data_IF_786074872704
#
_entry.id   IF_786074872704
#
_cell.length_a   1.000
_cell.length_b   1.000
_cell.length_c   1.000
_cell.angle_alpha   90.00
_cell.angle_beta   90.00
_cell.angle_gamma   90.00
#
_symmetry.space_group_name_H-M   'P 1'
#
loop_
_entity.id
_entity.type
_entity.pdbx_description
1 polymer ?
#
# COMPACT_ATOMS: atom_id res chain seq x y z
N UNK A 1 26.00 10.19 -10.04
CA UNK A 1 24.87 9.80 -9.90
C UNK A 1 24.47 10.77 -8.84
N UNK A 2 22.66 10.94 -9.01
CA UNK A 2 21.99 11.57 -8.05
C UNK A 2 20.89 10.85 -7.25
N UNK A 3 20.56 10.30 -5.69
CA UNK A 3 19.68 9.26 -5.12
C UNK A 3 19.12 10.52 -4.55
N UNK A 4 17.99 9.93 -4.83
CA UNK A 4 16.39 10.51 -3.95
C UNK A 4 15.92 9.95 -3.81
N UNK A 5 16.11 9.10 -2.08
CA UNK A 5 15.20 8.12 -1.53
C UNK A 5 13.68 8.17 -1.30
N UNK A 6 13.35 9.58 -0.86
CA UNK A 6 12.11 10.46 -0.20
C UNK A 6 11.30 10.29 -1.26
N UNK A 7 12.06 10.00 -2.93
CA UNK A 7 10.81 10.75 -4.16
C UNK A 7 10.94 9.82 -5.37
N UNK A 8 11.85 8.84 -5.03
CA UNK A 8 11.76 7.64 -5.89
C UNK A 8 11.88 6.17 -5.37
N UNK A 9 11.33 5.01 -5.96
CA UNK A 9 11.02 3.89 -5.35
C UNK A 9 11.74 3.00 -5.25
N UNK A 10 12.83 2.95 -6.35
CA UNK A 10 14.33 2.28 -6.62
C UNK A 10 15.18 3.20 -5.79
N UNK A 11 15.37 4.88 -5.76
CA UNK A 11 16.25 4.71 -4.76
C UNK A 11 16.21 4.94 -2.93
N UNK A 12 14.32 4.56 -2.88
CA UNK A 12 14.12 4.31 -1.70
C UNK A 12 14.76 3.18 -0.97
N UNK A 13 14.90 2.02 -2.14
CA UNK A 13 15.51 0.87 -1.90
C UNK A 13 16.69 0.93 -1.32
N UNK A 14 17.55 1.33 -2.47
CA UNK A 14 18.59 1.91 -2.36
C UNK A 14 19.18 2.80 -0.81
N UNK A 15 18.49 3.69 -0.27
CA UNK A 15 18.35 4.60 0.58
C UNK A 15 18.37 3.54 1.88
N UNK A 16 17.66 2.55 2.28
CA UNK A 16 17.11 1.56 3.23
C UNK A 16 18.79 0.28 3.51
N UNK A 17 19.14 0.13 1.69
CA UNK A 17 20.19 -0.90 1.71
C UNK A 17 21.74 -0.16 2.23
N UNK A 18 21.92 0.74 2.16
CA UNK A 18 22.57 1.60 2.17
C UNK A 18 22.74 2.85 3.17
N UNK A 19 21.23 2.92 4.11
CA UNK A 19 21.47 3.86 5.34
C UNK A 19 21.52 5.60 5.09
N UNK A 20 21.29 5.91 3.75
CA UNK A 20 21.35 6.69 3.55
C UNK A 20 20.39 8.02 4.01
N UNK A 21 20.30 9.08 3.91
CA UNK A 21 19.51 10.13 4.58
C UNK A 21 18.35 9.75 2.95
N UNK A 22 16.76 10.21 3.85
CA UNK A 22 16.12 10.48 3.13
C UNK A 22 15.46 12.13 3.46
N UNK A 23 15.74 13.02 2.76
CA UNK A 23 15.38 14.22 2.89
C UNK A 23 13.94 14.44 1.89
N UNK A 24 12.72 14.74 2.59
CA UNK A 24 11.25 15.18 1.70
C UNK A 24 11.75 16.92 1.47
N UNK A 25 11.48 17.03 -0.08
CA UNK A 25 11.24 18.42 -0.37
C UNK A 25 10.14 18.94 -0.71
N UNK A 26 8.78 18.03 -0.78
CA UNK A 26 7.98 18.60 -1.09
C UNK A 26 7.18 18.13 0.21
N UNK A 27 5.96 19.27 0.25
CA UNK A 27 4.90 19.33 1.23
C UNK A 27 3.65 18.30 0.13
N UNK A 28 2.79 18.25 1.28
CA UNK A 28 1.29 17.07 0.45
C UNK A 28 0.51 18.12 -0.74
N UNK A 29 0.89 19.41 -0.89
CA UNK A 29 0.29 20.20 -2.45
C UNK A 29 1.12 19.69 -3.28
N UNK A 30 2.73 19.42 -2.97
CA UNK A 30 3.49 19.54 -4.61
C UNK A 30 4.29 20.72 -4.55
N UNK A 31 4.35 21.38 -3.76
CA UNK A 31 5.33 22.50 -3.67
C UNK A 31 6.59 22.29 -3.03
N UNK A 32 7.51 23.18 -3.35
CA UNK A 32 9.04 22.23 -2.51
C UNK A 32 8.75 23.29 -1.08
N UNK A 33 9.37 22.68 -0.28
CA UNK A 33 9.61 22.88 0.98
C UNK A 33 10.67 22.27 1.90
N UNK A 34 10.44 23.01 3.03
CA UNK A 34 11.39 22.24 4.17
C UNK A 34 13.11 22.47 3.72
N UNK A 35 13.74 22.98 2.24
CA UNK A 35 14.97 22.83 1.52
C UNK A 35 15.65 24.12 2.10
N UNK A 36 15.14 25.39 2.82
CA UNK A 36 16.07 26.22 3.11
C UNK A 36 16.42 27.08 1.96
N UNK A 37 15.72 26.40 0.76
CA UNK A 37 16.57 27.70 -0.49
C UNK A 37 15.35 28.33 -1.16
N UNK A 38 15.78 28.74 -1.74
CA UNK A 38 14.87 30.19 -2.91
C UNK A 38 13.61 29.29 -3.63
N UNK A 39 13.68 28.33 -3.21
CA UNK A 39 12.57 27.46 -4.13
C UNK A 39 11.51 27.02 -3.55
N UNK A 40 11.65 26.94 -2.35
CA UNK A 40 10.53 26.86 -0.71
C UNK A 40 9.01 27.49 -1.38
N UNK A 41 7.88 26.86 -1.36
CA UNK A 41 6.90 27.94 -1.54
C UNK A 41 6.58 27.59 -3.35
N UNK A 42 7.52 27.42 -3.49
CA UNK A 42 7.18 27.14 -5.18
C UNK A 42 6.37 25.57 -5.59
N UNK A 43 5.48 26.00 -6.66
CA UNK A 43 4.95 24.95 -7.21
C UNK A 43 6.17 23.80 -8.14
N UNK A 44 6.17 22.30 -7.83
CA UNK A 44 6.97 21.28 -8.44
C UNK A 44 7.57 21.45 -9.79
N UNK A 45 6.80 21.94 -11.14
CA UNK A 45 6.34 22.90 -12.12
C UNK A 45 7.49 23.81 -12.23
N UNK A 46 7.50 24.76 -11.61
CA UNK A 46 7.77 26.16 -11.65
C UNK A 46 9.44 25.87 -11.22
N UNK A 47 9.06 25.21 -10.20
CA UNK A 47 10.52 24.94 -9.62
C UNK A 47 11.90 23.99 -10.20
N UNK A 48 11.19 23.14 -11.06
CA UNK A 48 11.86 22.59 -12.20
C UNK A 48 12.67 23.40 -13.12
N UNK A 49 11.74 24.93 -13.15
CA UNK A 49 12.28 25.35 -14.50
C UNK A 49 13.07 26.14 -13.48
N UNK A 50 12.96 26.67 -12.60
CA UNK A 50 14.37 27.93 -11.92
C UNK A 50 15.50 27.07 -11.50
N UNK A 51 15.34 25.57 -10.98
CA UNK A 51 16.72 25.08 -10.37
C UNK A 51 17.32 24.92 -11.86
N UNK A 52 16.78 24.70 -13.27
CA UNK A 52 17.56 24.68 -14.20
C UNK A 52 18.19 25.63 -14.24
N UNK A 53 17.43 26.78 -14.74
CA UNK A 53 18.20 28.32 -14.69
C UNK A 53 19.31 28.71 -13.72
N UNK A 54 19.16 28.27 -12.54
CA UNK A 54 20.30 28.64 -11.84
C UNK A 54 21.30 27.90 -11.55
N UNK A 55 21.04 26.49 -11.97
CA UNK A 55 22.17 25.56 -12.23
C UNK A 55 22.74 26.03 -13.58
N UNK A 56 22.24 26.51 -14.47
CA UNK A 56 22.64 26.76 -16.02
C UNK A 56 23.49 28.17 -15.67
N UNK A 57 22.95 29.03 -14.67
CA UNK A 57 24.13 30.30 -14.54
C UNK A 57 25.21 30.15 -14.08
N UNK A 58 25.42 28.82 -12.98
CA UNK A 58 26.13 28.58 -11.96
C UNK A 58 27.19 27.64 -12.64
N UNK A 59 27.01 27.33 -14.35
CA UNK A 59 27.79 26.52 -15.27
C UNK A 59 28.21 25.14 -14.95
N UNK A 60 26.74 24.56 -14.28
CA UNK A 60 26.87 23.01 -14.03
C UNK A 60 25.96 22.26 -14.85
N UNK A 61 25.55 23.11 -15.32
CA UNK A 61 24.69 21.85 -16.49
C UNK A 61 26.13 22.00 -17.45
N UNK A 62 26.25 20.27 -18.11
CA UNK A 62 27.15 20.20 -18.63
C UNK A 62 26.29 20.05 -20.35
N UNK A 63 25.27 19.24 -20.17
CA UNK A 63 24.14 18.49 -21.39
C UNK A 63 23.30 18.80 -20.67
N UNK A 64 22.44 18.97 -22.11
CA UNK A 64 20.83 18.35 -22.32
C UNK A 64 20.55 17.81 -23.17
N UNK A 65 20.25 16.21 -22.97
CA UNK A 65 18.88 15.87 -23.65
C UNK A 65 17.75 15.95 -24.03
N UNK A 66 17.15 16.70 -25.32
CA UNK A 66 15.85 17.06 -25.49
C UNK A 66 15.18 16.70 -26.83
N UNK A 67 14.16 15.55 -27.21
CA UNK A 67 13.35 15.35 -26.10
C UNK A 67 13.85 14.22 -25.02
N UNK A 68 13.35 14.00 -24.38
CA UNK A 68 13.55 12.81 -23.70
C UNK A 68 12.07 12.50 -22.94
N UNK A 69 11.88 11.22 -23.64
CA UNK A 69 10.85 10.40 -23.36
C UNK A 69 10.81 8.93 -22.58
N UNK A 70 10.30 8.94 -21.41
CA UNK A 70 10.04 7.87 -20.60
C UNK A 70 8.57 8.09 -20.10
N UNK A 71 8.16 6.83 -19.11
CA UNK A 71 7.21 6.86 -18.25
C UNK A 71 6.70 7.22 -17.28
N UNK A 72 5.96 7.97 -17.18
CA UNK A 72 5.31 8.59 -15.96
C UNK A 72 3.78 8.48 -15.38
N UNK A 73 3.69 8.02 -14.48
CA UNK A 73 2.87 7.48 -13.19
C UNK A 73 1.34 8.55 -13.61
N UNK A 74 0.62 8.80 -13.61
CA UNK A 74 -0.73 9.39 -13.86
C UNK A 74 -2.01 9.01 -12.35
N UNK A 75 -2.04 9.93 -11.89
CA UNK A 75 -3.30 9.29 -11.23
C UNK A 75 -4.50 8.89 -11.73
N UNK A 76 -4.94 7.82 -11.87
CA UNK A 76 -6.16 7.12 -13.16
C UNK A 76 -7.39 8.57 -12.66
N UNK A 77 -7.72 9.12 -11.23
CA UNK A 77 -8.69 9.52 -10.96
C UNK A 77 -9.03 11.67 -11.48
N UNK A 78 -7.92 12.01 -11.60
CA UNK A 78 -6.90 13.17 -11.50
C UNK A 78 -6.45 13.48 -12.99
N UNK A 79 -5.77 12.56 -13.48
CA UNK A 79 -5.05 12.62 -14.33
C UNK A 79 -3.84 13.99 -14.21
N UNK A 80 -3.31 13.73 -13.07
CA UNK A 80 -1.77 14.35 -12.43
C UNK A 80 -0.88 13.61 -12.44
N UNK A 81 0.26 13.90 -12.56
CA UNK A 81 1.41 13.07 -12.73
C UNK A 81 2.17 12.62 -11.38
N UNK A 82 2.10 11.48 -11.26
CA UNK A 82 2.21 11.02 -9.58
C UNK A 82 3.28 11.69 -8.74
N UNK A 83 4.18 12.58 -8.14
CA UNK A 83 4.95 12.60 -7.47
C UNK A 83 5.27 11.51 -5.95
N UNK A 84 5.90 10.51 -6.08
CA UNK A 84 6.46 9.67 -4.91
C UNK A 84 6.78 10.50 -3.42
N UNK A 85 6.50 10.30 -2.59
CA UNK A 85 6.76 10.57 -1.20
C UNK A 85 6.70 10.01 -0.17
N UNK A 86 7.89 10.13 0.90
CA UNK A 86 7.21 9.19 2.08
C UNK A 86 6.11 9.98 3.08
N UNK A 87 5.70 9.03 3.66
CA UNK A 87 4.47 9.38 4.58
C UNK A 87 4.26 7.88 5.63
N UNK A 88 3.68 8.13 6.90
CA UNK A 88 3.09 7.05 7.72
C UNK A 88 1.83 6.83 7.35
N UNK A 89 2.21 5.20 7.06
CA UNK A 89 1.26 4.01 6.34
C UNK A 89 1.38 2.66 7.09
N UNK A 90 0.13 2.11 7.23
CA UNK A 90 -0.24 1.12 7.67
C UNK A 90 -0.04 0.27 6.92
N UNK A 91 0.86 -1.34 7.07
CA UNK A 91 1.26 -2.45 6.46
C UNK A 91 0.73 -3.74 7.03
N UNK A 92 0.64 -4.36 6.25
CA UNK A 92 0.59 -6.07 6.89
C UNK A 92 1.70 -6.48 6.46
N UNK A 93 2.67 -7.07 6.78
CA UNK A 93 3.80 -7.90 6.87
C UNK A 93 2.88 -9.24 6.33
N UNK A 94 3.53 -9.08 4.88
CA UNK A 94 2.77 -10.33 3.89
C UNK A 94 3.47 -12.12 3.61
N UNK A 95 5.05 -11.69 4.25
CA UNK A 95 5.66 -13.10 3.93
C UNK A 95 5.33 -14.11 4.03
N UNK A 96 4.76 -14.32 4.95
CA UNK A 96 4.40 -15.49 6.22
C UNK A 96 2.92 -15.75 5.60
N UNK A 97 2.05 -14.70 5.39
CA UNK A 97 0.74 -15.43 4.30
C UNK A 97 0.50 -15.41 3.28
N UNK A 98 1.23 -15.13 2.30
CA UNK A 98 1.68 -15.02 1.26
C UNK A 98 2.10 -16.50 0.60
N UNK A 99 3.37 -16.83 1.85
CA UNK A 99 3.78 -18.14 1.30
C UNK A 99 2.76 -19.52 1.97
N UNK A 100 1.88 -18.92 3.02
CA UNK A 100 0.96 -20.31 3.50
C UNK A 100 -0.32 -20.18 1.85
N UNK A 101 -0.89 -19.14 1.77
CA UNK A 101 -1.60 -19.06 0.65
C UNK A 101 -0.92 -19.25 -0.63
N UNK A 102 0.25 -19.31 -0.70
CA UNK A 102 1.01 -20.42 -1.95
C UNK A 102 1.00 -21.66 -1.83
N UNK A 103 1.05 -22.25 -0.03
CA UNK A 103 1.48 -23.40 -0.51
C UNK A 103 0.01 -24.65 -0.28
N UNK A 104 -0.78 -23.64 0.30
CA UNK A 104 -2.52 -24.45 0.23
C UNK A 104 -2.57 -24.59 -1.45
N UNK A 105 -1.63 -24.00 -2.52
CA UNK A 105 -2.20 -24.55 -3.52
C UNK A 105 -1.02 -25.01 -4.36
N UNK A 106 0.00 -25.27 -3.84
CA UNK A 106 1.28 -26.51 -4.30
C UNK A 106 0.58 -27.60 -3.63
N UNK A 107 0.37 -27.74 -2.54
CA UNK A 107 0.25 -28.70 -1.52
C UNK A 107 -1.03 -29.47 -2.14
N UNK A 108 -2.24 -29.05 -2.75
CA UNK A 108 -3.14 -29.14 -3.94
C UNK A 108 -4.31 -29.07 -2.70
N UNK A 109 -4.49 -28.63 -1.55
CA UNK A 109 -5.69 -27.90 -0.52
C UNK A 109 -6.58 -26.89 -1.32
N UNK A 110 -6.16 -26.81 -2.31
CA UNK A 110 -6.90 -25.66 -2.87
C UNK A 110 -6.26 -26.05 -4.79
N UNK A 111 -6.83 -25.55 -5.60
CA UNK A 111 -6.75 -25.97 -7.21
C UNK A 111 -7.01 -24.68 -7.76
N UNK A 112 -6.60 -23.98 -8.68
CA UNK A 112 -7.15 -22.94 -9.54
C UNK A 112 -7.54 -23.81 -11.23
N UNK A 113 -8.87 -23.05 -11.48
CA UNK A 113 -9.32 -23.69 -12.73
C UNK A 113 -9.53 -23.02 -13.84
N UNK A 114 -8.99 -22.46 -14.98
CA UNK A 114 -7.81 -23.22 -15.73
C UNK A 114 -6.65 -22.77 -14.63
N UNK A 115 -6.05 -24.70 -14.94
CA UNK A 115 -4.38 -24.54 -14.17
C UNK A 115 -3.49 -23.23 -15.13
N UNK A 116 -3.92 -23.01 -16.25
CA UNK A 116 -3.57 -21.87 -16.93
C UNK A 116 -3.21 -20.78 -16.47
N UNK A 117 -4.01 -20.61 -15.29
CA UNK A 117 -3.72 -19.71 -14.30
C UNK A 117 -2.84 -19.27 -13.32
N UNK A 118 -2.72 -20.43 -12.82
CA UNK A 118 -1.32 -20.62 -11.97
C UNK A 118 -0.17 -19.86 -11.46
N UNK A 119 0.39 -20.40 -13.04
CA UNK A 119 2.02 -19.48 -13.21
C UNK A 119 1.85 -17.60 -12.58
N UNK A 120 0.80 -17.22 -12.67
CA UNK A 120 0.34 -15.74 -12.52
C UNK A 120 -0.27 -15.31 -11.19
N UNK A 121 -0.67 -16.54 -10.68
CA UNK A 121 -1.01 -16.49 -9.49
C UNK A 121 0.03 -16.71 -8.05
N UNK A 122 1.56 -17.31 -8.96
CA UNK A 122 2.78 -17.66 -7.72
C UNK A 122 3.82 -16.27 -8.60
N UNK A 123 3.82 -15.80 -9.54
CA UNK A 123 4.36 -14.89 -9.69
C UNK A 123 4.24 -13.68 -8.68
N UNK A 124 2.81 -13.46 -8.47
CA UNK A 124 2.34 -12.74 -7.85
C UNK A 124 2.83 -12.91 -6.20
N UNK A 125 1.89 -13.92 -5.73
CA UNK A 125 2.26 -14.51 -4.39
C UNK A 125 3.95 -14.74 -3.66
N UNK A 126 4.45 -15.01 -4.61
CA UNK A 126 5.91 -15.30 -4.42
C UNK A 126 6.79 -14.01 -4.39
N UNK A 127 6.25 -12.79 -5.08
CA UNK A 127 6.95 -11.58 -4.58
C UNK A 127 6.30 -10.41 -4.24
N UNK A 128 5.12 -10.78 -4.17
CA UNK A 128 4.32 -9.99 -2.94
C UNK A 128 4.83 -8.88 -1.50
N UNK A 129 4.76 -7.52 -1.95
CA UNK A 129 5.55 -6.80 -1.20
C UNK A 129 4.86 -6.58 -0.03
N UNK A 130 5.44 -6.14 1.33
CA UNK A 130 4.53 -5.65 2.27
C UNK A 130 3.01 -4.95 2.12
N UNK A 131 1.78 -5.03 2.36
CA UNK A 131 0.80 -4.42 1.47
C UNK A 131 0.43 -3.19 2.38
N UNK A 132 0.49 -1.99 1.83
CA UNK A 132 -0.15 -0.78 2.62
C UNK A 132 -1.89 -0.55 2.54
N UNK A 133 -2.11 -1.06 3.67
CA UNK A 133 -3.29 -1.08 3.90
C UNK A 133 -4.34 0.40 4.56
N UNK A 134 -3.42 1.43 4.53
CA UNK A 134 -4.15 2.54 5.07
C UNK A 134 -4.75 3.69 3.64
N UNK A 135 -5.95 4.18 3.65
CA UNK A 135 -5.88 5.11 2.47
C UNK A 135 -6.67 6.29 2.62
N UNK A 136 -5.83 7.61 2.31
CA UNK A 136 -6.65 8.76 2.39
C UNK A 136 -7.77 9.45 2.27
N UNK A 137 -9.04 8.23 1.96
CA UNK A 137 -10.47 8.67 1.55
C UNK A 137 -11.47 8.94 2.69
N UNK A 138 -11.81 9.78 1.90
CA UNK A 138 -12.97 10.48 2.75
C UNK A 138 -14.26 9.06 3.35
N UNK A 139 -14.19 8.24 1.97
CA UNK A 139 -15.40 7.48 2.77
C UNK A 139 -14.89 5.52 3.12
N UNK A 140 -15.08 5.30 3.75
CA UNK A 140 -14.56 3.31 3.70
C UNK A 140 -14.31 2.78 5.32
N UNK A 141 -14.22 2.29 5.72
CA UNK A 141 -14.19 1.78 6.94
C UNK A 141 -12.85 2.23 7.67
N UNK A 142 -12.96 3.17 8.76
CA UNK A 142 -12.01 3.55 9.50
C UNK A 142 -10.96 2.58 10.02
N UNK A 143 -10.08 3.09 9.80
CA UNK A 143 -8.64 2.03 10.92
C UNK A 143 -9.22 1.93 12.42
N UNK A 144 -9.36 1.18 13.16
CA UNK A 144 -9.84 1.05 14.79
C UNK A 144 -8.68 1.37 15.22
N UNK A 145 -7.30 1.97 15.00
CA UNK A 145 -6.67 2.38 15.70
C UNK A 145 -6.92 4.10 16.32
N UNK A 146 -6.69 3.97 17.65
CA UNK A 146 -6.66 5.34 18.32
C UNK A 146 -5.37 5.94 19.00
N UNK A 147 -5.15 7.46 18.97
CA UNK A 147 -3.90 7.58 19.41
C UNK A 147 -3.80 8.61 20.38
N UNK A 148 -3.50 8.02 21.90
CA UNK A 148 -3.34 8.82 22.75
C UNK A 148 -2.70 10.25 23.05
N UNK A 149 -2.74 10.66 24.14
CA UNK A 149 -2.09 12.62 24.16
C UNK A 149 -0.50 11.70 24.39
N UNK A 150 -0.30 10.91 24.96
CA UNK A 150 1.02 10.77 25.58
C UNK A 150 1.61 9.69 24.35
N UNK A 151 0.74 9.48 23.48
CA UNK A 151 1.72 8.57 22.62
C UNK A 151 1.16 7.13 22.10
N UNK A 152 0.51 7.11 23.60
CA UNK A 152 -0.27 5.38 23.09
C UNK A 152 -1.25 5.34 21.97
N UNK A 153 -0.70 3.51 21.52
CA UNK A 153 -1.38 3.19 20.35
C UNK A 153 -2.84 2.13 20.64
N UNK A 154 -3.77 2.61 20.19
CA UNK A 154 -4.90 0.77 20.72
C UNK A 154 -5.33 0.75 19.41
N UNK A 155 -5.74 -0.82 19.62
CA UNK A 155 -6.48 -1.06 18.41
C UNK A 155 -8.19 -1.38 19.60
N UNK A 156 -9.06 -0.54 19.24
CA UNK A 156 -10.54 -0.32 19.87
C UNK A 156 -11.46 -1.24 18.52
N UNK A 157 -12.17 -2.27 19.49
CA UNK A 157 -13.79 -2.77 18.73
C UNK A 157 -14.91 -1.80 18.86
N UNK A 158 -16.00 -2.38 18.07
CA UNK A 158 -16.65 -1.51 17.91
C UNK A 158 -17.70 -1.43 18.91
N UNK A 159 -17.12 -2.17 20.22
CA UNK A 159 -17.84 -2.15 21.38
C UNK A 159 -17.34 -1.32 22.66
N UNK A 160 -16.36 -0.88 22.01
CA UNK A 160 -15.44 -0.76 23.35
C UNK A 160 -15.58 0.26 23.67
N UNK A 161 -15.25 1.00 25.13
CA UNK A 161 -14.91 2.75 24.98
C UNK A 161 -13.69 3.32 24.52
N UNK A 162 -13.93 4.62 23.59
CA UNK A 162 -12.63 5.14 23.51
C UNK A 162 -12.53 6.31 24.68
N UNK A 163 -10.64 5.98 25.00
CA UNK A 163 -10.70 6.63 26.18
C UNK A 163 -10.59 8.17 25.89
N UNK A 164 -10.29 9.14 27.14
CA UNK A 164 -11.01 10.19 26.82
C UNK A 164 -9.53 10.94 26.37
N UNK A 165 -9.64 11.44 25.31
CA UNK A 165 -7.78 12.73 24.70
C UNK A 165 -7.42 11.71 23.77
N UNK A 166 -8.33 10.54 23.02
CA UNK A 166 -8.11 9.54 22.43
C UNK A 166 -8.49 10.39 20.60
N UNK A 167 -8.04 9.87 19.90
CA UNK A 167 -8.23 10.26 18.28
C UNK A 167 -8.20 9.15 17.41
N UNK A 168 -8.75 8.82 16.78
CA UNK A 168 -9.01 7.76 15.72
C UNK A 168 -7.94 7.82 14.75
N UNK A 169 -7.61 7.28 13.94
CA UNK A 169 -6.94 6.86 12.66
C UNK A 169 -7.43 8.13 11.46
N UNK A 170 -7.16 8.75 10.88
CA UNK A 170 -8.15 9.31 9.92
C UNK A 170 -8.31 8.65 8.86
N UNK A 171 -7.37 7.23 8.52
CA UNK A 171 -7.61 6.76 7.38
C UNK A 171 -8.15 5.26 7.20
N UNK A 172 -8.54 4.99 6.17
CA UNK A 172 -9.74 3.85 5.87
C UNK A 172 -8.77 2.93 5.16
N UNK A 173 -9.41 1.83 5.56
CA UNK A 173 -8.95 0.07 5.08
C UNK A 173 -9.14 0.29 3.42
N UNK A 174 -7.77 -0.57 2.92
CA UNK A 174 -8.13 -0.68 1.48
C UNK A 174 -9.39 -1.34 1.47
N UNK A 175 -10.16 -1.17 0.59
CA UNK A 175 -11.14 -1.92 -0.13
C UNK A 175 -10.81 -3.60 -0.21
N UNK A 176 -9.50 -4.03 -0.23
CA UNK A 176 -9.12 -5.52 -0.33
C UNK A 176 -9.10 -6.08 0.97
N UNK A 177 -9.13 -5.43 2.07
CA UNK A 177 -9.29 -5.62 3.05
C UNK A 177 -10.20 -6.36 3.99
N UNK A 178 -11.26 -5.60 3.82
CA UNK A 178 -12.26 -6.05 4.53
C UNK A 178 -13.14 -7.03 3.04
N UNK A 179 -12.55 -7.11 1.79
CA UNK A 179 -13.37 -7.53 0.81
C UNK A 179 -12.70 -9.10 1.27
N UNK A 180 -11.17 -9.37 1.96
CA UNK A 180 -10.73 -10.08 2.15
C UNK A 180 -11.17 -11.63 3.10
N UNK A 181 -12.41 -11.00 3.88
CA UNK A 181 -12.83 -11.34 5.15
C UNK A 181 -14.13 -11.90 4.69
N UNK A 182 -14.24 -11.35 3.35
CA UNK A 182 -15.90 -11.79 3.00
C UNK A 182 -16.50 -13.61 3.34
N UNK A 183 -15.44 -14.07 2.91
CA UNK A 183 -15.72 -15.53 2.75
C UNK A 183 -16.21 -16.27 4.03
N UNK A 184 -16.12 -15.83 5.33
CA UNK A 184 -16.32 -15.73 6.40
C UNK A 184 -16.93 -14.69 7.77
N UNK A 185 -17.16 -13.52 7.25
CA UNK A 185 -17.62 -12.28 7.65
C UNK A 185 -18.89 -12.57 7.93
N UNK A 186 -19.53 -12.95 6.63
CA UNK A 186 -20.72 -12.83 6.17
C UNK A 186 -21.80 -13.74 6.91
N UNK A 187 -20.77 -14.81 7.19
CA UNK A 187 -21.31 -15.93 8.01
C UNK A 187 -21.14 -16.04 9.83
N UNK A 188 -20.79 -14.79 10.03
CA UNK A 188 -20.61 -14.21 11.27
C UNK A 188 -19.65 -14.04 12.19
N UNK A 189 -18.25 -14.85 11.46
CA UNK A 189 -16.60 -14.87 12.00
C UNK A 189 -16.88 -13.10 12.62
N UNK A 190 -16.08 -13.42 13.80
CA UNK A 190 -15.92 -14.20 14.81
C UNK A 190 -16.47 -14.77 15.23
N UNK A 191 -17.48 -15.13 15.70
CA UNK A 191 -18.37 -16.18 15.98
C UNK A 191 -18.39 -17.49 15.72
N UNK A 192 -18.90 -18.72 16.62
CA UNK A 192 -19.20 -19.86 15.91
C UNK A 192 -20.53 -19.86 15.48
N UNK A 193 -20.55 -19.97 14.17
CA UNK A 193 -22.26 -20.10 13.80
C UNK A 193 -22.54 -21.26 12.91
N UNK A 194 -23.73 -22.02 12.86
CA UNK A 194 -24.16 -22.92 12.63
C UNK A 194 -23.62 -22.73 10.89
N UNK A 195 -23.40 -21.31 10.25
CA UNK A 195 -23.52 -21.14 8.82
C UNK A 195 -22.11 -21.13 8.57
N UNK A 196 -20.92 -21.04 9.34
CA UNK A 196 -19.78 -21.29 9.51
C UNK A 196 -18.97 -22.14 8.98
N UNK A 197 -19.50 -23.09 9.97
CA UNK A 197 -19.11 -24.36 10.56
C UNK A 197 -19.84 -25.48 9.03
N UNK A 198 -20.43 -25.07 8.21
CA UNK A 198 -21.50 -25.63 7.41
C UNK A 198 -21.10 -25.26 6.50
N UNK A 199 -20.68 -23.89 6.23
CA UNK A 199 -20.04 -23.06 4.62
C UNK A 199 -19.07 -22.90 4.50
N UNK A 200 -18.24 -22.52 5.48
CA UNK A 200 -16.87 -22.57 5.72
C UNK A 200 -15.71 -24.01 5.74
N UNK A 201 -14.53 -24.23 5.51
CA UNK A 201 -14.28 -23.69 3.89
C UNK A 201 -15.54 -23.39 2.53
N UNK A 202 -14.96 -22.50 1.63
CA UNK A 202 -15.84 -22.48 0.61
C UNK A 202 -15.02 -23.19 -0.29
N UNK A 203 -15.94 -24.53 -0.95
CA UNK A 203 -16.06 -25.43 -1.39
C UNK A 203 -15.24 -25.05 -3.22
N UNK A 204 -16.30 -24.11 -3.86
CA UNK A 204 -15.81 -23.46 -4.90
C UNK A 204 -16.11 -22.36 -5.05
N UNK A 205 -15.02 -21.01 -5.53
CA UNK A 205 -14.94 -19.56 -5.47
C UNK A 205 -15.02 -19.47 -7.06
N UNK A 206 -15.39 -18.29 -7.96
CA UNK A 206 -16.28 -17.91 -9.16
C UNK A 206 -15.65 -16.30 -9.16
N UNK A 207 -14.47 -16.33 -9.54
CA UNK A 207 -13.94 -14.93 -9.99
C UNK A 207 -13.62 -14.71 -11.34
N UNK A 208 -13.50 -13.36 -11.55
CA UNK A 208 -12.52 -12.63 -12.50
C UNK A 208 -11.27 -13.21 -12.66
N UNK A 209 -10.54 -13.52 -13.79
CA UNK A 209 -9.09 -14.21 -13.71
C UNK A 209 -8.11 -12.88 -13.35
N UNK A 210 -8.29 -11.77 -13.34
CA UNK A 210 -7.96 -10.15 -12.88
C UNK A 210 -7.74 -10.10 -11.69
N UNK A 211 -8.98 -10.57 -10.85
CA UNK A 211 -9.14 -10.49 -9.32
C UNK A 211 -8.50 -11.25 -8.46
N UNK A 212 -7.85 -12.84 -9.19
CA UNK A 212 -7.49 -13.97 -8.70
C UNK A 212 -6.40 -13.30 -7.36
N UNK A 213 -5.33 -12.70 -7.83
CA UNK A 213 -4.05 -12.20 -6.81
C UNK A 213 -4.45 -11.67 -6.05
N UNK A 214 -5.29 -10.55 -6.37
CA UNK A 214 -5.90 -8.98 -5.74
C UNK A 214 -6.84 -9.90 -4.34
N UNK A 215 -7.62 -10.09 -4.76
CA UNK A 215 -9.00 -10.87 -3.97
C UNK A 215 -8.76 -12.03 -3.60
N UNK A 216 -8.59 -13.40 -4.21
CA UNK A 216 -8.72 -14.42 -3.65
C UNK A 216 -7.40 -14.87 -2.97
N UNK A 217 -6.00 -14.82 -3.53
CA UNK A 217 -4.89 -15.10 -2.75
C UNK A 217 -5.33 -13.98 -1.15
N UNK A 218 -5.81 -13.05 -1.02
CA UNK A 218 -6.21 -12.37 0.36
C UNK A 218 -6.85 -13.17 1.23
N UNK A 219 -7.73 -13.39 0.53
CA UNK A 219 -8.75 -14.35 1.32
C UNK A 219 -8.12 -15.53 1.77
N UNK A 220 -7.58 -16.27 0.85
CA UNK A 220 -6.71 -17.50 1.44
C UNK A 220 -5.93 -16.63 2.44
N UNK A 221 -5.08 -15.76 2.47
CA UNK A 221 -4.30 -15.23 3.70
C UNK A 221 -4.78 -14.99 4.85
N UNK A 222 -6.30 -14.20 4.68
CA UNK A 222 -6.94 -15.04 6.25
C UNK A 222 -7.71 -15.12 6.70
N UNK A 223 -8.08 -16.32 5.57
CA UNK A 223 -8.75 -17.12 6.40
C UNK A 223 -8.24 -18.56 6.78
N UNK A 224 -6.77 -18.33 6.50
CA UNK A 224 -5.17 -19.17 6.90
C UNK A 224 -4.65 -18.64 8.44
N UNK A 225 -4.61 -17.16 8.11
CA UNK A 225 -4.42 -16.37 9.58
C UNK A 225 -5.35 -16.53 10.66
N UNK A 226 -6.69 -16.65 10.45
CA UNK A 226 -7.97 -17.04 11.23
C UNK A 226 -7.95 -18.18 11.92
N UNK A 227 -6.75 -19.07 11.41
CA UNK A 227 -7.56 -20.45 11.82
C UNK A 227 -8.71 -21.47 11.07
N UNK A 228 -8.86 -20.55 10.26
CA UNK A 228 -10.17 -21.67 9.26
C UNK A 228 -10.14 -22.50 8.60
N UNK A 229 -9.03 -22.86 8.35
CA UNK A 229 -8.59 -23.16 7.16
C UNK A 229 -8.63 -24.91 7.52
#
# INVERSE_FOLDING_TARGET
VKITPAHDPNDYALGLRHNLDMPTIMDTTGHIAGTGTMFDGMDRFEARVKIREELAKQGRIVAEKRPYQHSVGHSERSGEPIEPRLSLQWFVKVDELARMAGDAIREGDTTIHPTSAEPRYFDWVDDMHDWTISRQLWWGHRIPIWYGPDGEVVCLGPDDEVPEGYTQDPDVLDTWFSSALWPFSTMGWPEKTPELEKFYPTSVLVTAYDILFFWVARMMMFGTFAGLT
#
